data_IF_496241615064
#
_entry.id   IF_496241615064
#
_cell.length_a   1.000
_cell.length_b   1.000
_cell.length_c   1.000
_cell.angle_alpha   90.00
_cell.angle_beta   90.00
_cell.angle_gamma   90.00
#
_symmetry.space_group_name_H-M   'P 1'
#
loop_
_entity.id
_entity.type
_entity.pdbx_description
1 polymer ?
#
# COMPACT_ATOMS: atom_id res chain seq x y z
N UNK A 1 0.05 -33.85 -12.01
CA UNK A 1 0.00 -32.15 -12.31
C UNK A 1 -0.91 -32.05 -13.59
N UNK A 2 -1.63 -31.02 -13.68
CA UNK A 2 -2.88 -30.69 -14.91
C UNK A 2 -1.30 -29.90 -16.01
N UNK A 3 -1.97 -29.68 -17.11
CA UNK A 3 -1.13 -28.51 -17.96
C UNK A 3 -1.28 -26.90 -17.16
N UNK A 4 -0.30 -26.63 -16.90
CA UNK A 4 -0.03 -25.37 -16.41
C UNK A 4 -0.89 -24.05 -17.51
N UNK A 5 -1.87 -23.51 -16.80
CA UNK A 5 -2.38 -22.64 -18.01
C UNK A 5 -1.08 -21.56 -18.79
N UNK A 6 -1.55 -20.94 -19.63
CA UNK A 6 -0.25 -20.11 -20.35
C UNK A 6 -0.09 -18.81 -19.45
N UNK A 7 0.82 -18.77 -19.72
CA UNK A 7 1.11 -17.19 -18.49
C UNK A 7 0.31 -16.21 -19.21
N UNK A 8 0.02 -15.79 -20.26
CA UNK A 8 -1.09 -14.74 -20.74
C UNK A 8 -2.30 -15.06 -20.09
N UNK A 9 -2.93 -16.21 -19.85
CA UNK A 9 -4.44 -16.43 -19.29
C UNK A 9 -4.29 -16.10 -17.81
N UNK A 10 -2.97 -16.48 -17.39
CA UNK A 10 -3.19 -16.34 -15.42
C UNK A 10 -2.69 -14.97 -15.30
N UNK A 11 -2.07 -14.20 -15.88
CA UNK A 11 -1.90 -12.60 -15.81
C UNK A 11 -3.38 -11.87 -16.66
N UNK A 12 -4.10 -12.02 -17.18
CA UNK A 12 -5.02 -11.55 -17.75
C UNK A 12 -6.17 -11.89 -16.15
N UNK A 13 -6.25 -13.10 -15.98
CA UNK A 13 -7.10 -13.39 -14.49
C UNK A 13 -6.50 -12.92 -13.55
N UNK A 14 -5.51 -12.15 -13.17
CA UNK A 14 -5.07 -11.68 -12.21
C UNK A 14 -5.55 -10.62 -12.18
N UNK A 15 -5.76 -9.59 -13.35
CA UNK A 15 -5.79 -8.24 -14.13
C UNK A 15 -7.16 -8.23 -13.55
N UNK A 16 -7.99 -8.86 -14.14
CA UNK A 16 -9.71 -8.95 -13.89
C UNK A 16 -9.79 -9.19 -12.31
N UNK A 17 -9.31 -10.27 -12.03
CA UNK A 17 -9.55 -9.90 -10.14
C UNK A 17 -9.00 -8.65 -9.41
N UNK A 18 -8.06 -8.30 -9.95
CA UNK A 18 -7.50 -6.58 -9.36
C UNK A 18 -8.11 -5.53 -9.75
N UNK A 19 -8.98 -5.67 -10.91
CA UNK A 19 -9.80 -4.52 -11.44
C UNK A 19 -11.32 -4.58 -10.37
N UNK A 20 -11.72 -5.95 -10.22
CA UNK A 20 -12.92 -6.21 -9.25
C UNK A 20 -12.44 -6.00 -7.64
N UNK A 21 -10.99 -5.51 -7.39
CA UNK A 21 -10.68 -5.87 -6.00
C UNK A 21 -11.62 -4.96 -4.77
N UNK A 22 -12.25 -4.36 -5.10
CA UNK A 22 -13.28 -3.72 -3.89
C UNK A 22 -14.66 -4.46 -4.17
N UNK A 23 -15.23 -4.81 -4.82
CA UNK A 23 -16.12 -5.97 -5.12
C UNK A 23 -15.42 -7.40 -3.88
N UNK A 24 -14.58 -7.69 -4.00
CA UNK A 24 -14.11 -8.97 -3.62
C UNK A 24 -13.33 -8.59 -1.63
N UNK A 25 -12.97 -7.48 -1.87
CA UNK A 25 -12.54 -6.68 -0.55
C UNK A 25 -14.21 -6.95 0.27
N UNK A 26 -14.86 -6.94 -0.33
CA UNK A 26 -16.10 -6.65 0.30
C UNK A 26 -17.12 -7.76 0.80
N UNK A 27 -16.61 -9.00 -0.07
CA UNK A 27 -16.86 -10.53 0.29
C UNK A 27 -16.45 -10.85 1.53
N UNK A 28 -16.97 -10.82 2.50
CA UNK A 28 -16.69 -11.94 4.07
C UNK A 28 -17.27 -13.03 4.42
N UNK A 29 -17.07 -14.02 4.85
CA UNK A 29 -17.80 -15.04 5.24
C UNK A 29 -18.90 -14.71 6.13
N UNK A 30 -19.12 -13.44 6.90
CA UNK A 30 -20.39 -13.37 6.72
C UNK A 30 -21.92 -12.70 5.81
N UNK A 31 -20.83 -11.97 4.75
CA UNK A 31 -21.56 -11.48 3.50
C UNK A 31 -22.32 -12.49 2.61
N UNK A 32 -21.42 -14.04 2.67
CA UNK A 32 -21.91 -15.31 1.50
C UNK A 32 -22.88 -15.48 2.07
N UNK A 33 -23.87 -15.95 0.91
CA UNK A 33 -25.45 -16.66 0.76
C UNK A 33 -25.20 -17.74 1.33
N UNK A 34 -26.15 -18.28 2.13
CA UNK A 34 -26.81 -19.61 3.20
C UNK A 34 -26.14 -20.67 2.20
N UNK A 35 -25.56 -21.42 2.70
CA UNK A 35 -25.06 -22.69 1.72
C UNK A 35 -23.24 -23.05 1.01
N UNK A 36 -22.78 -21.46 0.58
CA UNK A 36 -21.53 -21.14 0.42
C UNK A 36 -20.28 -21.58 1.13
N UNK A 37 -19.91 -22.26 1.21
CA UNK A 37 -18.91 -22.69 1.71
C UNK A 37 -17.79 -21.75 1.98
N UNK A 38 -17.44 -21.35 3.33
CA UNK A 38 -16.64 -20.68 3.68
C UNK A 38 -14.84 -20.70 3.87
N UNK A 39 -14.94 -21.87 3.31
CA UNK A 39 -13.50 -22.78 2.47
C UNK A 39 -12.98 -22.09 1.36
N UNK A 40 -14.26 -21.62 0.38
CA UNK A 40 -13.69 -21.18 -0.83
C UNK A 40 -12.75 -19.86 -0.96
N UNK A 41 -13.30 -18.69 0.14
CA UNK A 41 -12.22 -18.01 0.06
C UNK A 41 -10.87 -18.36 0.93
N UNK A 42 -10.86 -19.31 1.77
CA UNK A 42 -9.32 -19.94 1.62
C UNK A 42 -8.78 -20.47 0.40
N UNK A 43 -9.67 -21.00 -0.19
CA UNK A 43 -9.09 -21.68 -2.00
C UNK A 43 -8.37 -20.76 -2.97
N UNK A 44 -9.57 -19.33 -2.64
CA UNK A 44 -9.44 -18.35 -3.97
C UNK A 44 -7.67 -17.33 -3.08
N UNK A 45 -7.88 -17.56 -1.74
CA UNK A 45 -6.42 -16.58 -1.43
C UNK A 45 -5.30 -17.87 -1.49
N UNK A 46 -5.17 -18.77 -1.53
CA UNK A 46 -4.41 -19.60 -2.07
C UNK A 46 -4.21 -19.66 -3.62
N UNK A 47 -5.10 -19.46 -4.10
CA UNK A 47 -4.96 -19.79 -5.68
C UNK A 47 -4.50 -18.48 -6.38
N UNK A 48 -4.78 -17.31 -5.93
CA UNK A 48 -4.12 -16.07 -5.93
C UNK A 48 -2.57 -16.14 -5.57
N UNK A 49 -2.12 -16.91 -4.55
CA UNK A 49 -0.61 -16.84 -4.38
C UNK A 49 -0.14 -17.37 -5.35
N UNK A 50 -0.22 -18.62 -5.87
CA UNK A 50 0.21 -19.67 -7.07
C UNK A 50 0.35 -18.70 -8.37
N UNK A 51 -0.34 -17.57 -8.28
CA UNK A 51 -0.46 -16.88 -9.69
C UNK A 51 1.40 -16.26 -9.93
N UNK A 52 1.63 -16.19 -8.41
CA UNK A 52 2.66 -14.99 -8.34
C UNK A 52 4.19 -15.62 -7.82
N UNK A 53 3.83 -16.80 -7.50
CA UNK A 53 5.02 -17.75 -7.15
C UNK A 53 4.99 -18.78 -7.78
N UNK A 54 5.17 -18.79 -9.10
CA UNK A 54 5.67 -19.84 -10.16
C UNK A 54 6.28 -20.69 -9.70
N UNK A 55 6.30 -22.19 -9.35
CA UNK A 55 7.61 -23.03 -8.51
C UNK A 55 8.59 -22.90 -8.81
N UNK A 56 9.66 -23.16 -7.95
CA UNK A 56 10.91 -22.85 -7.97
C UNK A 56 11.65 -24.13 -9.01
N UNK A 57 11.07 -24.73 -9.13
CA UNK A 57 11.93 -25.70 -10.16
C UNK A 57 12.47 -25.22 -11.26
N UNK A 58 11.71 -24.36 -12.08
CA UNK A 58 12.88 -23.60 -13.17
C UNK A 58 13.73 -22.75 -12.95
N UNK A 59 15.08 -22.98 -13.70
CA UNK A 59 16.53 -22.75 -13.60
C UNK A 59 15.79 -21.31 -14.02
N UNK A 60 16.42 -19.86 -12.88
CA UNK A 60 16.50 -18.74 -13.19
C UNK A 60 17.65 -18.72 -14.19
N UNK A 61 17.11 -18.29 -15.28
CA UNK A 61 18.65 -17.53 -16.09
C UNK A 61 18.02 -16.62 -17.17
N UNK A 62 17.03 -16.66 -16.96
CA UNK A 62 16.36 -15.16 -18.10
C UNK A 62 15.60 -14.13 -17.39
N UNK A 63 15.92 -13.30 -17.09
CA UNK A 63 14.13 -12.16 -16.84
C UNK A 63 13.58 -11.62 -17.58
N UNK A 64 13.68 -11.93 -18.24
CA UNK A 64 13.06 -11.83 -20.17
C UNK A 64 11.95 -13.00 -20.05
N UNK A 65 12.40 -13.77 -19.20
CA UNK A 65 11.04 -14.88 -19.06
C UNK A 65 9.86 -14.39 -18.02
N UNK A 66 8.60 -14.85 -18.56
CA UNK A 66 7.44 -14.68 -17.88
C UNK A 66 7.27 -15.37 -16.61
N UNK A 67 7.99 -16.43 -16.02
CA UNK A 67 8.01 -16.64 -15.11
C UNK A 67 9.26 -16.14 -13.77
N UNK A 68 10.15 -15.00 -14.33
CA UNK A 68 10.76 -14.48 -13.80
C UNK A 68 10.21 -14.04 -11.65
N UNK A 69 11.37 -14.05 -11.09
CA UNK A 69 11.00 -13.82 -10.39
C UNK A 69 10.29 -12.32 -9.89
N UNK A 70 10.55 -11.66 -10.35
CA UNK A 70 9.79 -10.24 -10.53
C UNK A 70 9.30 -9.85 -12.12
N UNK A 71 8.03 -9.50 -12.05
CA UNK A 71 7.54 -9.51 -13.22
C UNK A 71 6.32 -8.12 -13.40
N UNK A 72 6.47 -6.46 -13.21
CA UNK A 72 6.65 -5.06 -13.07
C UNK A 72 4.89 -5.01 -13.48
N UNK A 73 4.52 -5.91 -14.14
CA UNK A 73 3.08 -5.68 -14.23
C UNK A 73 2.29 -6.62 -13.65
N UNK A 74 2.67 -8.07 -13.57
CA UNK A 74 1.72 -8.82 -12.97
C UNK A 74 1.98 -8.57 -11.13
N UNK A 75 3.30 -8.37 -11.04
CA UNK A 75 3.13 -7.75 -9.50
C UNK A 75 2.81 -6.74 -8.85
N UNK A 76 2.08 -5.52 -9.88
CA UNK A 76 1.67 -4.64 -9.87
C UNK A 76 0.21 -4.86 -9.49
N UNK A 77 0.02 -5.75 -10.63
CA UNK A 77 -1.66 -6.51 -10.06
C UNK A 77 -1.86 -6.75 -8.65
N UNK A 78 -0.77 -8.03 -8.92
CA UNK A 78 -0.96 -8.67 -7.62
C UNK A 78 -0.84 -7.32 -6.24
N UNK A 79 0.33 -6.65 -6.11
CA UNK A 79 -0.01 -6.07 -4.88
C UNK A 79 -1.33 -4.93 -5.00
N UNK A 80 -2.02 -4.52 -6.15
CA UNK A 80 -2.85 -3.03 -6.19
C UNK A 80 -3.81 -4.22 -5.60
N UNK A 81 -4.05 -5.48 -5.48
CA UNK A 81 -4.98 -6.73 -5.09
C UNK A 81 -4.69 -6.80 -3.59
N UNK A 82 -4.05 -7.27 -3.52
CA UNK A 82 -3.53 -7.45 -2.04
C UNK A 82 -4.01 -5.93 -1.42
N UNK A 83 -3.03 -5.03 -1.48
CA UNK A 83 -3.72 -3.95 -0.66
C UNK A 83 -4.93 -3.59 -0.04
N UNK A 84 -5.42 -3.63 -1.47
CA UNK A 84 -7.36 -3.66 -1.10
C UNK A 84 -7.64 -4.76 -0.42
N UNK A 85 -7.68 -6.08 -0.47
CA UNK A 85 -8.09 -7.14 0.70
C UNK A 85 -7.74 -7.17 1.96
N UNK A 86 -5.80 -6.43 2.08
CA UNK A 86 -5.42 -6.41 3.69
C UNK A 86 -5.88 -5.27 4.13
N UNK A 87 -7.31 -4.36 3.77
CA UNK A 87 -8.02 -2.90 4.49
C UNK A 87 -8.81 -3.93 5.32
N UNK A 88 -9.29 -5.21 4.55
CA UNK A 88 -10.68 -5.85 5.29
C UNK A 88 -9.65 -7.35 6.51
N UNK A 89 -10.22 -6.97 7.76
CA UNK A 89 -9.38 -7.95 8.88
C UNK A 89 -9.97 -9.67 8.80
N UNK A 90 -10.33 -9.76 8.18
CA UNK A 90 -10.58 -11.08 7.37
C UNK A 90 -10.02 -11.22 6.70
N UNK A 91 -9.52 -10.68 5.12
CA UNK A 91 -8.65 -11.05 4.67
C UNK A 91 -7.50 -11.14 4.95
N UNK A 92 -7.73 -10.49 5.96
CA UNK A 92 -5.86 -10.05 6.35
C UNK A 92 -5.12 -10.92 7.02
N UNK A 93 -6.01 -11.81 7.92
CA UNK A 93 -5.78 -12.86 8.28
C UNK A 93 -5.16 -13.87 7.55
N UNK A 94 -6.14 -14.00 6.51
CA UNK A 94 -6.27 -15.34 5.11
C UNK A 94 -4.30 -14.80 4.60
N UNK A 95 -4.33 -13.26 4.09
CA UNK A 95 -3.31 -12.88 3.40
C UNK A 95 -1.99 -13.16 4.16
N UNK A 96 -2.36 -12.90 5.38
CA UNK A 96 -0.88 -13.38 6.17
C UNK A 96 -0.59 -15.26 6.51
N UNK A 97 -1.83 -16.03 6.77
CA UNK A 97 -1.66 -17.23 7.40
C UNK A 97 -0.74 -17.83 5.72
N UNK A 98 -1.70 -17.18 4.57
CA UNK A 98 -0.97 -18.10 3.07
C UNK A 98 0.47 -17.61 2.60
N UNK A 99 0.76 -16.24 3.50
CA UNK A 99 2.10 -16.15 2.88
C UNK A 99 2.18 -14.51 2.22
N UNK A 100 1.15 -13.88 1.56
CA UNK A 100 0.95 -13.06 1.05
C UNK A 100 1.87 -11.62 1.11
N UNK A 101 1.55 -11.39 2.70
CA UNK A 101 2.62 -10.33 3.25
C UNK A 101 4.05 -11.01 3.20
N UNK A 102 4.74 -11.82 3.48
CA UNK A 102 5.88 -12.41 3.10
C UNK A 102 6.20 -12.62 1.69
N UNK A 103 5.80 -12.62 0.56
CA UNK A 103 5.76 -12.44 -0.41
C UNK A 103 5.82 -11.07 -0.97
N UNK A 104 5.24 -9.86 -0.17
CA UNK A 104 4.88 -8.72 -0.68
C UNK A 104 6.48 -8.03 -0.10
N UNK A 105 7.30 -8.58 1.01
CA UNK A 105 8.21 -7.96 1.70
C UNK A 105 9.01 -8.30 0.68
N UNK A 106 9.12 -9.66 0.06
CA UNK A 106 10.57 -9.52 -0.75
C UNK A 106 10.05 -8.84 -2.03
N UNK A 107 8.91 -8.54 -1.94
CA UNK A 107 8.99 -7.15 -3.50
C UNK A 107 9.60 -5.96 -3.44
N UNK A 108 9.62 -5.77 -2.10
CA UNK A 108 10.55 -4.26 -1.87
C UNK A 108 11.52 -4.06 -2.38
N UNK A 109 12.21 -4.89 -1.99
CA UNK A 109 13.52 -5.06 -2.70
C UNK A 109 13.92 -4.43 -3.95
N UNK A 110 13.01 -5.29 -4.57
CA UNK A 110 12.95 -5.45 -6.31
C UNK A 110 12.52 -4.09 -6.54
N UNK A 111 11.03 -3.23 -5.79
CA UNK A 111 10.31 -2.23 -6.10
C UNK A 111 11.54 -1.11 -6.17
N UNK A 112 12.66 -1.21 -4.86
CA UNK A 112 13.36 0.11 -4.78
C UNK A 112 14.33 0.19 -6.13
N UNK A 113 14.49 -0.80 -6.01
CA UNK A 113 16.09 -1.05 -7.72
C UNK A 113 15.41 -0.96 -8.83
N UNK A 114 13.84 -0.96 -9.18
CA UNK A 114 13.57 -0.82 -10.44
C UNK A 114 12.80 0.27 -9.67
N UNK A 115 11.92 0.92 -11.37
CA UNK A 115 11.57 2.32 -11.08
C UNK A 115 10.19 2.35 -10.83
N UNK A 116 9.46 1.12 -10.61
CA UNK A 116 7.72 0.92 -11.05
C UNK A 116 7.60 1.43 -9.25
N UNK A 117 7.39 3.26 -9.50
CA UNK A 117 6.17 3.80 -8.33
C UNK A 117 4.83 3.34 -8.18
N UNK A 118 4.30 2.62 -9.13
CA UNK A 118 3.27 2.30 -8.86
C UNK A 118 3.20 1.32 -8.00
N UNK A 119 4.03 0.13 -8.37
CA UNK A 119 4.32 -0.86 -6.93
C UNK A 119 4.88 -0.36 -5.22
N UNK A 120 5.63 0.65 -5.68
CA UNK A 120 5.97 1.11 -4.26
C UNK A 120 4.58 2.00 -3.23
N UNK A 121 3.71 2.56 -4.57
CA UNK A 121 2.29 2.49 -3.38
C UNK A 121 1.58 1.75 -2.94
N UNK A 122 1.09 0.26 -3.50
CA UNK A 122 0.38 -0.68 -3.06
C UNK A 122 1.43 -1.52 -1.97
N UNK A 123 2.61 -1.62 -2.27
CA UNK A 123 3.63 -2.32 -1.23
C UNK A 123 3.80 -1.64 0.11
N UNK A 124 3.82 0.09 -0.14
CA UNK A 124 3.95 0.44 0.91
C UNK A 124 2.25 0.90 2.13
N UNK A 125 1.68 0.45 1.19
CA UNK A 125 -0.05 0.31 1.96
C UNK A 125 -0.19 -0.80 2.60
N UNK A 126 0.07 -1.71 1.84
CA UNK A 126 0.43 -2.95 2.41
C UNK A 126 0.49 -3.13 3.68
N UNK A 127 1.98 -2.53 3.95
CA UNK A 127 2.80 -2.41 5.12
C UNK A 127 2.28 -1.59 6.55
N UNK A 128 1.43 -0.45 6.00
CA UNK A 128 0.84 0.16 7.21
C UNK A 128 -0.08 -0.29 7.46
N UNK A 129 -1.26 -1.28 6.51
CA UNK A 129 -2.17 -2.16 7.04
C UNK A 129 -2.01 -3.40 8.06
N UNK A 130 -0.74 -3.50 7.87
CA UNK A 130 -0.68 -5.08 8.35
C UNK A 130 0.39 -4.91 9.81
N UNK A 131 -0.62 -3.85 10.52
CA UNK A 131 -0.19 -3.10 11.72
C UNK A 131 1.46 -3.66 12.97
N UNK A 132 2.20 -2.89 12.90
CA UNK A 132 3.61 -3.47 13.45
C UNK A 132 3.23 -3.55 15.02
N UNK A 133 2.08 -3.47 15.87
CA UNK A 133 1.56 -3.11 16.95
C UNK A 133 1.87 -4.45 17.97
N UNK A 134 3.36 -5.03 17.52
CA UNK A 134 4.03 -6.00 18.64
C UNK A 134 4.87 -4.76 18.76
N UNK A 135 4.34 -4.30 19.85
CA UNK A 135 4.86 -3.08 20.61
C UNK A 135 6.11 -3.19 21.19
N UNK A 136 7.07 -3.69 20.78
CA UNK A 136 8.46 -3.97 21.52
C UNK A 136 9.41 -3.76 20.04
N UNK A 137 9.35 -3.06 19.01
CA UNK A 137 10.26 -2.98 18.06
C UNK A 137 10.06 -2.05 17.33
N UNK A 138 10.77 -0.56 18.04
CA UNK A 138 11.03 0.40 16.84
C UNK A 138 11.57 -0.31 15.83
N UNK A 139 12.05 0.49 14.74
CA UNK A 139 13.03 0.64 13.87
C UNK A 139 13.26 -0.94 13.31
N UNK A 140 12.48 -1.73 12.98
CA UNK A 140 12.65 -3.03 11.66
C UNK A 140 12.83 -2.67 10.80
N UNK A 141 14.17 -3.52 10.06
CA UNK A 141 14.51 -2.84 8.74
C UNK A 141 13.05 -2.73 7.70
N UNK A 142 11.91 -3.43 7.82
CA UNK A 142 11.04 -3.50 7.08
C UNK A 142 10.11 -2.17 7.32
N UNK A 143 10.09 -1.49 8.26
CA UNK A 143 9.91 -0.07 8.82
C UNK A 143 10.45 1.11 7.78
N UNK A 144 11.83 0.49 8.05
CA UNK A 144 12.87 1.46 7.49
C UNK A 144 12.87 1.48 6.25
N UNK A 145 12.58 0.52 5.56
CA UNK A 145 12.52 0.30 3.87
C UNK A 145 11.01 1.08 3.63
N UNK A 146 10.05 0.44 4.37
CA UNK A 146 8.36 1.23 4.32
C UNK A 146 8.61 2.61 4.24
N UNK A 147 9.18 3.05 5.21
CA UNK A 147 9.10 4.59 5.11
C UNK A 147 9.90 5.59 4.05
N UNK A 148 11.40 4.66 3.79
CA UNK A 148 11.96 5.08 2.22
C UNK A 148 10.58 4.84 0.97
N UNK A 149 10.12 4.21 0.77
CA UNK A 149 8.67 4.31 0.05
C UNK A 149 7.99 5.54 0.45
N UNK A 150 7.11 5.67 1.50
CA UNK A 150 6.28 6.65 1.41
C UNK A 150 7.09 7.96 0.94
N UNK A 151 8.15 8.18 1.52
CA UNK A 151 8.92 9.47 1.29
C UNK A 151 8.98 9.28 -0.19
N UNK A 152 9.78 7.98 -0.94
CA UNK A 152 10.14 8.13 -2.13
C UNK A 152 8.28 8.21 -2.91
N UNK A 153 7.86 8.32 -2.52
CA UNK A 153 6.17 8.37 -3.39
C UNK A 153 5.80 9.70 -3.55
N UNK A 154 5.95 10.55 -2.15
CA UNK A 154 5.93 11.71 -2.31
C UNK A 154 6.30 12.59 -3.10
N UNK A 155 7.77 12.29 -2.98
CA UNK A 155 8.74 12.87 -4.15
C UNK A 155 8.72 12.76 -5.33
N UNK A 156 8.14 11.17 -5.71
CA UNK A 156 7.90 11.19 -7.15
C UNK A 156 6.66 11.84 -7.63
N UNK A 157 6.04 12.05 -6.99
CA UNK A 157 4.41 12.31 -6.87
C UNK A 157 4.38 13.57 -8.47
N UNK A 158 5.19 14.72 -8.25
CA UNK A 158 5.24 16.05 -8.91
C UNK A 158 4.99 15.87 -10.52
N UNK A 159 6.29 14.25 -10.54
CA UNK A 159 6.20 14.12 -12.15
C UNK A 159 5.45 12.39 -12.49
N UNK A 160 4.36 11.72 -11.29
CA UNK A 160 3.28 11.42 -11.55
C UNK A 160 2.27 11.57 -12.37
N UNK A 161 2.02 10.35 -12.89
CA UNK A 161 0.08 10.95 -13.51
C UNK A 161 -0.48 10.18 -13.17
N UNK A 162 -0.86 9.62 -11.64
CA UNK A 162 -1.59 8.82 -11.22
C UNK A 162 -2.38 9.12 -10.47
N UNK A 163 -3.46 9.71 -10.70
CA UNK A 163 -4.61 10.36 -9.16
C UNK A 163 -4.74 9.12 -8.33
N UNK A 164 -5.12 8.34 -8.74
CA UNK A 164 -6.12 7.29 -8.28
C UNK A 164 -5.56 6.70 -6.58
N UNK A 165 -4.25 6.71 -6.67
CA UNK A 165 -3.58 6.16 -5.73
C UNK A 165 -3.14 7.16 -4.70
N UNK A 166 -3.72 8.28 -4.51
CA UNK A 166 -3.21 9.43 -4.02
C UNK A 166 -4.22 9.03 -2.40
N UNK A 167 -5.64 9.23 -2.43
CA UNK A 167 -6.47 8.82 -1.41
C UNK A 167 -5.94 7.94 -0.32
N UNK A 168 -5.34 6.85 -1.34
CA UNK A 168 -4.54 5.35 -0.85
C UNK A 168 -3.11 5.60 0.30
N UNK A 169 -2.39 6.83 -0.38
CA UNK A 169 -1.44 7.29 -0.10
C UNK A 169 -1.43 8.16 1.28
N UNK A 170 -2.25 8.76 1.17
CA UNK A 170 -2.77 9.70 2.24
C UNK A 170 -2.70 8.43 3.61
N UNK A 171 -4.00 7.89 3.64
CA UNK A 171 -4.27 7.16 4.33
C UNK A 171 -3.19 6.40 5.14
N UNK A 172 -2.06 5.84 4.03
CA UNK A 172 -0.89 5.00 4.49
C UNK A 172 -0.27 5.67 5.65
N UNK A 173 0.14 7.30 4.91
CA UNK A 173 0.82 8.18 5.56
C UNK A 173 0.30 8.97 6.83
N UNK A 174 -1.23 8.69 7.10
CA UNK A 174 -1.59 9.05 8.33
C UNK A 174 -1.56 7.83 8.83
N UNK A 175 -1.89 6.83 9.35
CA UNK A 175 -1.18 5.37 10.18
C UNK A 175 0.11 5.64 10.30
N UNK A 176 1.25 6.02 9.52
CA UNK A 176 2.42 6.26 9.62
C UNK A 176 2.81 7.36 11.10
N UNK A 177 1.82 8.62 10.76
CA UNK A 177 1.82 9.31 12.16
C UNK A 177 1.10 9.08 13.38
N UNK A 178 0.11 8.10 13.05
CA UNK A 178 -0.42 7.69 14.40
C UNK A 178 0.03 6.85 15.21
N UNK A 179 0.88 6.18 14.54
CA UNK A 179 1.68 4.83 15.37
C UNK A 179 2.70 5.81 16.21
N UNK A 180 2.85 5.40 17.36
CA UNK A 180 4.29 5.72 18.42
C UNK A 180 5.36 4.77 18.93
N UNK A 181 5.73 5.45 17.18
CA UNK A 181 6.91 5.04 16.24
C UNK A 181 8.26 5.90 16.34
N UNK A 182 8.46 7.06 17.37
CA UNK A 182 9.51 7.44 17.31
C UNK A 182 9.89 7.75 16.38
N UNK A 183 9.47 8.39 15.38
CA UNK A 183 9.93 8.75 13.96
C UNK A 183 10.19 10.49 14.15
N UNK A 184 11.60 9.77 13.56
CA UNK A 184 12.87 11.50 13.64
C UNK A 184 12.08 12.56 13.05
N UNK A 185 12.54 13.92 14.15
CA UNK A 185 11.69 15.09 13.77
C UNK A 185 12.26 15.17 12.01
N UNK A 186 13.73 14.91 11.70
CA UNK A 186 14.12 15.61 10.52
C UNK A 186 13.45 14.23 8.95
N UNK A 187 13.02 13.23 9.91
CA UNK A 187 12.28 12.51 8.75
C UNK A 187 10.90 12.97 8.29
N UNK A 188 10.26 13.62 9.69
CA UNK A 188 8.99 13.80 9.67
C UNK A 188 9.33 15.45 8.68
N UNK A 189 9.87 16.30 9.22
CA UNK A 189 10.43 17.45 8.20
C UNK A 189 10.27 17.31 6.73
N UNK A 190 11.14 15.90 6.28
CA UNK A 190 11.31 15.82 4.84
C UNK A 190 9.88 15.28 4.41
N UNK A 191 9.63 14.38 5.28
CA UNK A 191 8.16 14.23 4.78
C UNK A 191 7.16 14.99 4.49
N UNK A 192 7.45 16.39 5.62
CA UNK A 192 6.32 17.75 4.89
C UNK A 192 6.44 18.45 3.68
N UNK A 193 7.73 18.61 3.64
CA UNK A 193 8.43 19.03 2.85
C UNK A 193 8.00 18.46 1.44
N UNK A 194 8.20 17.03 1.00
CA UNK A 194 7.71 16.12 0.11
C UNK A 194 6.51 16.14 0.00
N UNK A 195 5.17 16.33 0.89
CA UNK A 195 3.65 16.32 0.68
C UNK A 195 3.47 17.76 0.16
N UNK A 196 4.00 19.06 0.79
CA UNK A 196 3.79 19.98 0.30
C UNK A 196 4.02 20.55 -1.27
N UNK A 197 5.53 19.64 -1.65
CA UNK A 197 5.66 19.69 -3.08
C UNK A 197 4.55 19.13 -3.96
N UNK A 198 3.90 18.03 -3.49
CA UNK A 198 3.48 17.50 -4.27
C UNK A 198 1.73 18.37 -3.88
N UNK A 199 1.40 18.94 -3.52
CA UNK A 199 0.19 19.87 -3.04
C UNK A 199 0.24 20.77 -4.76
N UNK A 200 1.80 21.52 -4.54
CA UNK A 200 1.80 22.44 -5.35
C UNK A 200 1.97 22.28 -6.86
N UNK A 201 2.47 20.42 -6.91
CA UNK A 201 2.37 19.73 -7.99
C UNK A 201 0.83 19.47 -8.82
N UNK A 202 -0.13 18.86 -7.84
CA UNK A 202 -1.41 18.89 -8.11
C UNK A 202 -2.00 20.25 -8.57
N UNK A 203 -2.05 21.75 -7.43
CA UNK A 203 -2.48 22.44 -7.88
C UNK A 203 -1.93 23.20 -9.60
N UNK A 204 -0.43 22.71 -9.67
CA UNK A 204 -0.16 23.24 -10.89
C UNK A 204 -0.88 22.44 -11.99
N UNK A 205 -0.91 20.70 -11.78
CA UNK A 205 -1.56 19.63 -12.88
C UNK A 205 -3.17 20.38 -13.38
N UNK A 206 -3.91 20.66 -12.23
CA UNK A 206 -5.72 21.24 -12.10
C UNK A 206 -5.66 22.25 -12.63
N UNK A 207 -4.65 23.47 -12.57
CA UNK A 207 -5.05 24.79 -13.35
C UNK A 207 -4.47 23.99 -15.05
N UNK A 208 -3.36 23.01 -15.17
CA UNK A 208 -3.17 22.80 -16.64
C UNK A 208 -4.14 22.19 -17.27
N UNK A 209 -4.88 21.15 -16.77
CA UNK A 209 -5.96 20.32 -17.13
C UNK A 209 -7.38 21.21 -17.12
N UNK A 210 -7.63 21.58 -16.46
CA UNK A 210 -8.87 22.93 -16.81
C UNK A 210 -8.28 23.22 -17.73
N UNK A 211 -7.42 23.75 -18.04
CA UNK A 211 -7.37 24.72 -19.72
C UNK A 211 -7.36 23.78 -20.52
N UNK A 212 -7.23 22.82 -20.61
CA UNK A 212 -7.33 21.23 -21.61
C UNK A 212 -8.75 20.36 -21.84
N UNK A 213 -9.28 20.58 -20.59
CA UNK A 213 -10.64 19.66 -20.62
C UNK A 213 -10.36 18.26 -20.32
N UNK A 214 -8.93 17.77 -19.92
CA UNK A 214 -8.75 16.22 -20.00
C UNK A 214 -9.53 15.37 -18.86
N UNK A 215 -9.77 16.03 -17.96
CA UNK A 215 -10.22 14.99 -16.73
C UNK A 215 -11.88 15.59 -16.02
N UNK A 216 -12.55 14.73 -15.54
CA UNK A 216 -13.29 14.83 -14.29
C UNK A 216 -13.17 15.91 -13.42
N UNK A 217 -13.24 17.20 -12.84
CA UNK A 217 -12.73 18.47 -11.85
C UNK A 217 -12.97 17.18 -10.95
N UNK A 218 -14.35 17.50 -10.97
CA UNK A 218 -14.49 16.48 -9.26
C UNK A 218 -13.79 15.57 -9.04
N UNK A 219 -13.28 14.77 -9.55
CA UNK A 219 -12.29 13.36 -8.85
C UNK A 219 -11.18 13.80 -8.20
N UNK A 220 -10.58 15.00 -9.21
CA UNK A 220 -9.26 15.55 -9.45
C UNK A 220 -9.69 16.41 -7.81
N UNK A 221 -10.68 17.61 -7.71
CA UNK A 221 -10.83 17.83 -6.78
C UNK A 221 -10.99 17.61 -5.34
N UNK A 222 -11.82 16.10 -5.39
CA UNK A 222 -12.08 15.07 -4.08
C UNK A 222 -10.31 15.24 -3.71
N UNK A 223 -9.62 14.58 -4.55
CA UNK A 223 -8.34 13.66 -4.25
C UNK A 223 -7.38 15.27 -3.35
N UNK A 224 -7.04 16.27 -4.30
CA UNK A 224 -6.57 17.28 -3.76
C UNK A 224 -6.89 17.87 -2.03
N UNK A 225 -8.18 17.51 -2.18
CA UNK A 225 -8.49 18.20 -0.80
C UNK A 225 -8.07 17.41 0.48
N UNK A 226 -8.23 15.93 0.02
CA UNK A 226 -7.70 14.83 1.04
C UNK A 226 -6.04 15.21 1.29
N UNK A 227 -5.36 15.24 -0.08
CA UNK A 227 -3.96 16.01 0.51
C UNK A 227 -3.52 17.03 1.15
N UNK A 228 -3.91 17.80 0.59
CA UNK A 228 -3.90 19.12 1.25
C UNK A 228 -4.37 19.22 2.89
N UNK A 229 -5.46 18.55 3.02
CA UNK A 229 -5.86 18.09 4.41
C UNK A 229 -4.85 17.45 5.44
N UNK A 230 -3.57 16.32 4.20
CA UNK A 230 -2.10 16.00 5.30
C UNK A 230 -1.41 16.78 4.99
N UNK A 231 -0.77 17.85 4.34
CA UNK A 231 -0.21 18.75 4.41
C UNK A 231 -0.76 19.21 5.97
N UNK A 232 -1.80 20.04 5.61
CA UNK A 232 -2.27 20.73 7.47
C UNK A 232 -1.80 20.03 8.71
N UNK A 233 -2.03 18.59 7.91
CA UNK A 233 -1.87 18.03 9.51
C UNK A 233 -0.40 17.65 10.10
N UNK A 234 0.43 17.60 9.07
CA UNK A 234 1.64 17.19 8.98
C UNK A 234 2.55 18.36 9.87
N UNK A 235 2.09 19.55 9.38
CA UNK A 235 2.73 21.22 9.82
C UNK A 235 2.37 21.65 11.42
N UNK A 236 0.89 21.18 11.68
CA UNK A 236 0.44 21.10 12.92
C UNK A 236 1.28 20.21 13.91
N UNK A 237 1.72 19.04 13.50
CA UNK A 237 1.95 17.74 14.12
C UNK A 237 3.96 18.07 14.16
N UNK A 238 4.48 18.84 13.25
CA UNK A 238 5.68 19.92 13.55
C UNK A 238 5.65 21.34 14.32
N UNK A 239 4.83 21.82 14.31
CA UNK A 239 4.21 23.12 15.61
C UNK A 239 4.51 22.63 16.84
N UNK A 240 3.68 21.40 17.43
CA UNK A 240 2.79 21.23 18.31
C UNK A 240 3.33 19.54 18.71
N UNK A 241 4.85 19.25 18.49
CA UNK A 241 5.06 18.01 19.27
C UNK A 241 4.65 17.32 20.66
N UNK A 242 4.19 18.75 21.88
CA UNK A 242 3.80 18.08 23.25
C UNK A 242 2.63 17.57 23.18
N UNK A 243 1.54 17.42 22.37
CA UNK A 243 -0.03 17.55 22.50
C UNK A 243 -0.17 16.07 22.36
N UNK A 244 0.58 15.14 21.91
CA UNK A 244 0.45 13.67 21.42
C UNK A 244 1.20 12.79 22.63
N UNK A 245 1.50 12.70 23.62
CA UNK A 245 1.99 12.11 24.47
C UNK A 245 0.74 12.10 25.84
N UNK A 246 -0.10 11.01 25.60
CA UNK A 246 -1.01 10.76 26.62
C UNK A 246 -0.86 10.83 27.83
N UNK A 247 -1.69 11.93 28.55
CA UNK A 247 -1.12 12.26 30.56
C UNK A 247 -1.58 10.37 31.48
N UNK A 248 -0.12 10.47 31.61
CA UNK A 248 0.37 9.17 32.41
C UNK A 248 -0.27 10.41 33.81
N UNK A 249 -1.57 10.27 34.30
CA UNK A 249 -1.28 10.44 35.67
C UNK A 249 -0.41 10.43 36.78
N UNK A 250 0.35 10.81 38.25
CA UNK A 250 0.85 10.82 39.00
C UNK A 250 0.15 9.87 39.99
N UNK A 251 0.19 8.65 39.99
CA UNK A 251 -0.37 8.01 41.67
C UNK A 251 0.92 8.28 42.66
N UNK A 252 0.02 8.81 43.42
CA UNK A 252 0.03 9.93 45.05
C UNK A 252 0.89 8.63 45.91
N UNK A 253 2.07 8.90 45.90
CA UNK A 253 2.28 7.98 47.70
C UNK A 253 1.49 8.86 48.26
N UNK A 254 1.17 7.49 49.50
CA UNK A 254 0.23 7.79 50.70
C UNK A 254 0.73 7.18 51.13
N UNK A 255 1.90 7.27 52.29
CA UNK A 255 2.55 7.05 53.56
C UNK A 255 1.14 6.85 55.06
#
# INVERSE_FOLDING_TARGET
MGPTRPHRVRHAALRAVSDARADLASITSGSMPQGVDTGLLDELSRALFTVVYPNDDQPIHDNSRPNASFHYTRDCCYARLIFALAMNDEWHERLTRDGHLTRCTSLVNQALEHEPWVLRCYLAGIFAFTDPSDKALPLSPVQKKWRLCVRTMWRELPTSFSIDVLPDLVTVTRQHLRGDNGVPDNELLDLARDVHQAVESLEWKQAAWACLGICSQADFDAVLRVVQALDVELCQVIENPETSQGDSGPGSSGS
#
